data_IF_528308962899
#
_entry.id   IF_528308962899
#
_cell.length_a   1.000
_cell.length_b   1.000
_cell.length_c   1.000
_cell.angle_alpha   90.00
_cell.angle_beta   90.00
_cell.angle_gamma   90.00
#
_symmetry.space_group_name_H-M   'P 1'
#
loop_
_entity.id
_entity.type
_entity.pdbx_description
1 polymer ?
#
# COMPACT_ATOMS: atom_id res chain seq x y z
N UNK A 1 -9.72 -18.93 -11.18
CA UNK A 1 -8.15 -18.60 -12.26
C UNK A 1 -7.54 -18.42 -11.12
N UNK A 2 -6.12 -18.97 -10.84
CA UNK A 2 -5.08 -19.16 -9.36
C UNK A 2 -4.61 -17.88 -9.28
N UNK A 3 -4.71 -17.39 -8.53
CA UNK A 3 -4.24 -15.47 -8.07
C UNK A 3 -2.80 -15.99 -8.08
N UNK A 4 -2.39 -16.52 -7.54
CA UNK A 4 -0.85 -16.95 -7.48
C UNK A 4 0.43 -17.55 -8.80
N UNK A 5 -0.39 -18.06 -8.82
CA UNK A 5 0.26 -18.62 -10.64
C UNK A 5 0.08 -17.05 -11.60
N UNK A 6 -0.74 -16.07 -11.87
CA UNK A 6 -1.15 -15.19 -12.41
C UNK A 6 -0.28 -13.93 -11.83
N UNK A 7 -0.13 -13.83 -10.33
CA UNK A 7 1.16 -12.81 -10.33
C UNK A 7 2.60 -13.04 -10.32
N UNK A 8 2.66 -15.08 -9.92
CA UNK A 8 4.16 -14.76 -10.50
C UNK A 8 4.78 -14.57 -12.17
N UNK A 9 3.77 -15.19 -13.23
CA UNK A 9 3.72 -14.41 -14.20
C UNK A 9 4.08 -12.91 -14.32
N UNK A 10 3.22 -12.17 -13.51
CA UNK A 10 3.26 -10.87 -13.68
C UNK A 10 4.26 -10.04 -12.79
N UNK A 11 5.06 -10.52 -12.01
CA UNK A 11 6.41 -10.14 -11.80
C UNK A 11 7.69 -10.94 -12.11
N UNK A 12 7.41 -11.67 -13.21
CA UNK A 12 8.64 -12.13 -14.05
C UNK A 12 8.75 -11.16 -15.17
N UNK A 13 7.63 -10.40 -15.68
CA UNK A 13 7.53 -9.73 -17.01
C UNK A 13 7.24 -8.63 -16.11
N UNK A 14 6.94 -8.22 -15.08
CA UNK A 14 7.44 -6.80 -14.57
C UNK A 14 8.54 -7.02 -13.37
N UNK A 15 9.72 -7.31 -13.66
CA UNK A 15 11.08 -7.69 -12.65
C UNK A 15 11.19 -6.06 -11.81
N UNK A 16 10.48 -4.81 -12.31
CA UNK A 16 10.62 -3.90 -11.07
C UNK A 16 9.12 -3.27 -10.96
N UNK A 17 8.17 -4.36 -10.41
CA UNK A 17 6.63 -3.76 -10.13
C UNK A 17 6.38 -3.22 -9.18
N UNK A 18 5.40 -1.79 -8.77
CA UNK A 18 5.91 -1.34 -7.96
C UNK A 18 5.38 -1.54 -6.66
N UNK A 19 5.89 -1.87 -5.63
CA UNK A 19 5.05 -2.81 -4.61
C UNK A 19 3.25 -1.48 -3.93
N UNK A 20 3.32 -0.68 -4.34
CA UNK A 20 2.41 0.49 -3.72
C UNK A 20 1.28 0.38 -5.10
N UNK A 21 1.40 -0.70 -5.84
CA UNK A 21 0.95 -0.45 -7.40
C UNK A 21 -0.82 -0.49 -7.10
N UNK A 22 -1.24 -1.17 -6.17
CA UNK A 22 -2.90 -1.42 -5.94
C UNK A 22 -3.34 -0.16 -5.67
N UNK A 23 -2.58 1.11 -4.21
CA UNK A 23 -3.05 2.55 -4.42
C UNK A 23 -2.84 3.25 -5.44
N UNK A 24 -1.84 2.85 -6.27
CA UNK A 24 -2.08 3.66 -7.63
C UNK A 24 -2.62 3.47 -8.39
N UNK A 25 -2.90 2.18 -8.73
CA UNK A 25 -4.18 1.88 -9.90
C UNK A 25 -5.32 2.24 -9.18
N UNK A 26 -5.81 2.06 -7.65
CA UNK A 26 -6.90 2.66 -7.13
C UNK A 26 -7.13 3.99 -7.30
N UNK A 27 -6.02 5.00 -7.71
CA UNK A 27 -6.22 6.43 -7.30
C UNK A 27 -6.18 7.01 -5.84
N UNK A 28 -5.82 6.04 -4.90
CA UNK A 28 -5.33 6.64 -4.21
C UNK A 28 -3.87 7.28 -3.28
N UNK A 29 -3.34 6.88 -4.14
CA UNK A 29 -1.74 7.29 -4.01
C UNK A 29 -0.74 7.90 -5.54
N UNK A 30 -0.05 8.58 -4.97
CA UNK A 30 0.57 9.18 -6.58
C UNK A 30 2.05 9.43 -6.04
N UNK A 31 2.86 8.44 -6.95
CA UNK A 31 4.78 8.57 -6.43
C UNK A 31 5.69 8.60 -7.58
N UNK A 32 6.43 9.85 -7.87
CA UNK A 32 7.46 10.32 -8.41
C UNK A 32 7.89 9.07 -9.45
N UNK A 33 8.36 8.03 -8.44
CA UNK A 33 9.02 7.32 -9.21
C UNK A 33 8.45 5.95 -9.83
N UNK A 34 7.12 6.07 -9.91
CA UNK A 34 5.96 4.84 -10.24
C UNK A 34 5.64 5.35 -11.97
N UNK A 35 5.83 4.22 -12.50
CA UNK A 35 5.28 4.46 -14.17
C UNK A 35 3.30 3.26 -14.54
N UNK A 36 2.93 4.23 -14.92
CA UNK A 36 1.64 3.08 -15.21
C UNK A 36 2.01 2.91 -16.70
N UNK A 37 2.02 1.13 -16.74
CA UNK A 37 1.78 0.58 -17.97
C UNK A 37 0.93 -0.26 -18.28
N UNK A 38 0.59 -0.82 -19.88
CA UNK A 38 0.22 -2.11 -19.82
C UNK A 38 0.38 -3.23 -20.40
N UNK A 39 0.07 -3.96 -19.43
CA UNK A 39 1.03 -5.69 -19.62
C UNK A 39 -0.45 -6.62 -20.64
N UNK A 40 -0.59 -6.33 -21.70
CA UNK A 40 -1.29 -6.59 -22.74
C UNK A 40 -3.13 -5.51 -22.21
N UNK A 41 -4.00 -6.39 -21.89
CA UNK A 41 -5.30 -5.72 -21.45
C UNK A 41 -5.43 -5.13 -19.79
N UNK A 42 -4.36 -5.47 -19.09
CA UNK A 42 -4.01 -5.23 -17.69
C UNK A 42 -3.56 -4.18 -17.40
N UNK A 43 -3.77 -3.28 -16.60
CA UNK A 43 -2.79 -1.79 -16.26
C UNK A 43 -2.12 -2.70 -15.33
N UNK A 44 -0.92 -1.91 -15.11
CA UNK A 44 0.22 -2.20 -14.06
C UNK A 44 1.36 -1.50 -13.77
N UNK A 45 1.46 -0.83 -12.73
CA UNK A 45 2.74 -0.06 -12.42
C UNK A 45 3.82 -0.61 -12.19
N UNK A 46 5.19 0.11 -12.60
CA UNK A 46 6.27 -0.17 -12.53
C UNK A 46 7.29 0.95 -11.50
N UNK A 47 7.88 0.40 -10.69
CA UNK A 47 8.97 1.25 -9.99
C UNK A 47 9.91 2.01 -10.92
N UNK A 48 10.54 3.31 -11.17
CA UNK A 48 11.82 3.29 -12.21
C UNK A 48 13.16 3.62 -10.78
N UNK A 49 12.89 3.63 -9.72
CA UNK A 49 14.19 3.86 -8.97
C UNK A 49 14.19 2.28 -7.87
N UNK A 50 14.64 1.23 -8.14
CA UNK A 50 15.33 0.11 -7.48
C UNK A 50 15.60 0.74 -5.80
N UNK A 51 15.98 1.71 -5.53
CA UNK A 51 16.44 1.60 -4.28
C UNK A 51 15.00 2.08 -3.58
N UNK A 52 14.47 2.88 -4.09
CA UNK A 52 13.37 3.30 -3.29
C UNK A 52 11.91 2.15 -3.67
N UNK A 53 12.20 1.38 -4.38
CA UNK A 53 11.06 0.24 -4.38
C UNK A 53 11.53 -0.73 -3.00
N UNK A 54 12.64 -1.20 -3.02
CA UNK A 54 13.52 -1.77 -1.96
C UNK A 54 12.78 -1.06 -0.29
N UNK A 55 13.22 0.00 -0.51
CA UNK A 55 12.67 1.01 0.97
C UNK A 55 11.48 1.10 1.15
N UNK A 56 10.55 0.69 0.31
CA UNK A 56 8.83 0.55 0.06
C UNK A 56 8.41 -0.37 0.35
N UNK A 57 9.86 -1.72 -0.09
CA UNK A 57 8.87 -3.10 0.39
C UNK A 57 9.00 -3.18 2.07
N UNK A 58 10.32 -2.47 2.75
CA UNK A 58 10.38 -2.87 4.22
C UNK A 58 9.24 -1.91 4.65
N UNK A 59 9.10 -0.85 4.42
CA UNK A 59 7.84 0.07 5.21
C UNK A 59 6.77 -1.38 4.77
N UNK A 60 6.59 -1.63 3.85
CA UNK A 60 5.31 -2.57 3.74
C UNK A 60 5.02 -3.88 4.81
N UNK A 61 6.30 -4.70 4.81
CA UNK A 61 6.90 -5.43 5.60
C UNK A 61 6.14 -5.61 6.81
N UNK A 62 6.93 -3.81 7.33
CA UNK A 62 6.76 -3.87 9.00
C UNK A 62 5.37 -3.43 9.06
N UNK A 63 4.69 -2.87 8.40
CA UNK A 63 3.15 -2.49 8.07
C UNK A 63 2.28 -3.86 8.55
N UNK A 64 2.69 -4.66 7.50
CA UNK A 64 2.24 -6.43 7.65
C UNK A 64 2.20 -7.10 9.17
N UNK A 65 3.52 -6.77 9.85
CA UNK A 65 3.61 -6.97 10.88
C UNK A 65 2.59 -6.47 11.96
N UNK A 66 3.02 -5.55 12.21
CA UNK A 66 2.38 -4.70 12.95
C UNK A 66 0.84 -4.26 12.32
N UNK A 67 -0.10 -4.88 11.96
CA UNK A 67 -1.55 -5.06 11.27
C UNK A 67 -1.76 -5.99 11.30
N UNK A 68 -0.93 -7.20 11.85
CA UNK A 68 -1.13 -8.95 11.54
C UNK A 68 -2.26 -9.03 12.33
N UNK A 69 -2.54 -8.48 13.78
CA UNK A 69 -3.79 -8.82 14.72
C UNK A 69 -5.07 -7.88 14.15
N UNK A 70 -4.72 -6.92 14.07
CA UNK A 70 -6.09 -6.32 13.14
C UNK A 70 -6.47 -6.59 11.82
N UNK A 71 -5.76 -6.89 11.43
CA UNK A 71 -6.21 -7.35 9.99
C UNK A 71 -6.39 -9.38 10.22
N UNK A 72 -6.61 -9.88 11.15
CA UNK A 72 -6.59 -11.43 11.40
C UNK A 72 -5.45 -12.14 10.54
N UNK A 73 -4.62 -11.51 10.17
CA UNK A 73 -3.55 -12.02 9.13
C UNK A 73 -2.38 -13.79 10.03
N UNK A 74 -3.06 -14.96 9.65
CA UNK A 74 -2.06 -15.83 10.17
C UNK A 74 -0.90 -16.30 10.23
N UNK A 75 -0.61 -15.52 9.05
CA UNK A 75 0.97 -15.60 8.36
C UNK A 75 1.15 -14.40 7.85
N UNK A 76 2.09 -13.52 8.16
CA UNK A 76 2.61 -12.45 7.45
C UNK A 76 3.52 -12.13 6.00
N UNK A 77 4.26 -14.12 6.29
CA UNK A 77 5.55 -14.26 5.01
C UNK A 77 4.63 -14.67 4.20
N UNK A 78 2.76 -14.78 4.57
CA UNK A 78 1.73 -15.17 2.88
C UNK A 78 1.94 -13.99 2.59
N UNK A 79 1.52 -14.59 1.21
CA UNK A 79 0.35 -13.31 0.59
C UNK A 79 -0.70 -12.60 0.85
N UNK A 80 -0.33 -11.43 0.80
CA UNK A 80 -1.96 -11.09 1.32
C UNK A 80 -3.19 -11.34 -0.21
N UNK A 81 -4.13 -11.57 0.33
CA UNK A 81 -5.67 -11.07 -0.29
C UNK A 81 -5.38 -10.02 -0.66
N UNK A 82 -6.07 -9.45 -1.85
CA UNK A 82 -6.30 -8.44 -2.66
C UNK A 82 -6.49 -7.14 -1.18
N UNK A 83 -7.60 -7.28 -0.80
CA UNK A 83 -8.60 -6.84 -0.03
C UNK A 83 -7.26 -6.07 1.24
N UNK A 84 -6.74 -7.15 1.80
CA UNK A 84 -5.88 -6.80 3.47
C UNK A 84 -4.54 -6.25 2.49
N UNK A 85 -4.20 -6.50 0.96
CA UNK A 85 -3.40 -5.53 0.45
C UNK A 85 -3.50 -4.09 0.49
N UNK A 86 -4.75 -3.88 0.01
CA UNK A 86 -4.90 -2.25 -0.53
C UNK A 86 -5.72 -1.50 1.08
N UNK A 87 -5.95 -2.62 1.90
CA UNK A 87 -6.02 -1.70 3.69
C UNK A 87 -4.46 -1.36 4.28
N UNK A 88 -4.23 -2.29 4.01
CA UNK A 88 -2.21 -1.69 4.52
C UNK A 88 -1.23 -0.99 3.51
N UNK A 89 -1.75 -0.77 2.24
CA UNK A 89 -1.08 -0.15 1.34
C UNK A 89 -1.52 1.33 1.85
N UNK A 90 -2.94 1.96 1.56
CA UNK A 90 -3.84 3.07 1.66
C UNK A 90 -3.40 3.26 3.17
N UNK A 91 -3.98 2.47 4.13
CA UNK A 91 -3.88 2.46 5.31
C UNK A 91 -2.79 3.01 6.33
N UNK A 92 -1.86 2.69 5.83
CA UNK A 92 -0.42 2.67 6.09
C UNK A 92 0.06 3.83 5.41
N UNK A 93 0.39 4.43 4.22
CA UNK A 93 0.48 5.43 3.59
C UNK A 93 -0.41 6.56 4.19
N UNK A 94 -1.33 6.64 5.13
CA UNK A 94 -2.89 7.56 5.49
C UNK A 94 -1.96 7.63 6.94
N UNK A 95 -1.69 6.62 7.60
CA UNK A 95 -1.52 6.81 9.19
C UNK A 95 0.24 7.09 9.50
N UNK A 96 0.91 6.78 8.11
CA UNK A 96 2.17 7.24 8.38
C UNK A 96 2.16 8.98 7.79
N UNK A 97 1.55 9.36 7.23
CA UNK A 97 1.01 10.83 6.77
C UNK A 97 0.10 11.45 8.34
N UNK A 98 -0.77 10.99 9.11
CA UNK A 98 -0.89 11.60 10.05
C UNK A 98 0.18 11.78 11.22
N UNK A 99 1.13 10.49 11.28
CA UNK A 99 2.39 10.55 11.96
C UNK A 99 3.10 11.79 12.12
N UNK A 100 3.17 11.74 10.67
CA UNK A 100 4.49 13.19 9.99
C UNK A 100 3.74 14.11 10.01
N UNK A 101 2.17 14.75 10.07
CA UNK A 101 1.95 15.53 10.08
C UNK A 101 0.88 15.44 10.61
N UNK A 102 0.39 15.51 12.13
CA UNK A 102 -0.72 15.61 13.47
C UNK A 102 -1.64 16.54 13.23
N UNK A 103 -1.42 17.85 12.48
CA UNK A 103 -2.03 18.84 12.47
C UNK A 103 -2.98 19.06 11.19
N UNK A 104 -2.35 18.08 10.56
CA UNK A 104 -2.98 18.11 8.62
C UNK A 104 -3.69 17.25 8.53
N UNK A 105 -5.27 17.77 7.96
CA UNK A 105 -5.55 16.66 7.34
C UNK A 105 -4.89 15.60 6.21
N UNK A 106 -5.71 14.53 6.67
CA UNK A 106 -4.94 13.53 5.54
C UNK A 106 -5.38 13.48 4.11
N UNK A 107 -4.00 13.96 3.38
CA UNK A 107 -4.94 14.17 1.41
C UNK A 107 -5.08 12.78 0.84
N UNK A 108 -6.39 13.03 0.31
CA UNK A 108 -6.99 12.31 -0.24
C UNK A 108 -6.97 12.65 -1.93
N UNK A 109 -6.15 11.69 -2.79
CA UNK A 109 -5.34 10.97 -2.73
C UNK A 109 -3.69 11.51 -2.26
N UNK A 110 -2.99 10.09 -1.54
CA UNK A 110 -1.85 10.76 -1.05
C UNK A 110 -0.74 11.16 -2.36
N UNK A 111 -0.15 12.80 -2.06
CA UNK A 111 0.41 13.62 -3.34
C UNK A 111 1.84 12.68 -3.87
N UNK A 112 2.23 12.25 -2.50
CA UNK A 112 3.80 11.68 -2.98
C UNK A 112 4.11 10.56 -2.51
N UNK A 113 4.46 9.23 -2.44
CA UNK A 113 4.48 7.91 -1.65
C UNK A 113 6.27 8.02 -0.99
N UNK A 114 6.89 8.52 -1.89
CA UNK A 114 8.46 8.60 -2.47
C UNK A 114 9.18 9.82 -1.45
N UNK A 115 8.49 11.19 -1.13
CA UNK A 115 8.65 11.57 -0.25
C UNK A 115 8.13 11.55 1.37
N UNK A 116 7.04 10.98 1.08
CA UNK A 116 6.40 10.30 2.83
C UNK A 116 7.67 9.33 3.41
N UNK A 117 8.05 8.34 2.17
CA UNK A 117 8.86 7.44 3.08
C UNK A 117 10.06 7.93 3.43
N UNK A 118 10.76 8.97 3.05
CA UNK A 118 12.29 9.48 2.82
C UNK A 118 11.87 10.47 4.11
N UNK A 119 10.80 11.13 4.41
CA UNK A 119 10.10 12.10 5.79
C UNK A 119 10.54 11.15 6.92
N UNK A 120 9.42 9.85 6.58
CA UNK A 120 9.43 9.28 7.85
C UNK A 120 11.33 8.22 8.22
N UNK A 121 11.59 7.93 7.21
CA UNK A 121 13.20 7.83 7.72
C UNK A 121 14.30 8.55 8.21
N UNK A 122 13.76 9.65 7.68
CA UNK A 122 14.53 10.76 8.60
C UNK A 122 13.96 11.35 9.56
N UNK A 123 12.75 11.67 9.91
CA UNK A 123 12.24 11.40 11.54
C UNK A 123 12.45 10.60 12.48
N UNK A 124 12.07 9.12 12.18
CA UNK A 124 12.02 8.06 12.80
C UNK A 124 13.74 7.53 13.24
N UNK A 125 14.30 7.64 11.75
CA UNK A 125 15.70 6.91 11.80
C UNK A 125 15.07 5.63 11.23
N UNK A 126 14.24 4.87 11.31
CA UNK A 126 13.74 3.63 10.76
C UNK A 126 12.21 2.97 10.81
N UNK A 127 11.90 2.21 9.89
CA UNK A 127 10.39 1.88 10.49
C UNK A 127 9.85 1.09 11.41
N UNK A 128 10.91 0.87 12.40
CA UNK A 128 10.45 0.46 13.72
C UNK A 128 10.32 0.89 14.41
N UNK A 129 10.55 2.44 14.13
CA UNK A 129 10.79 3.22 15.23
C UNK A 129 9.19 3.95 15.08
N UNK A 130 8.28 3.63 14.12
CA UNK A 130 7.21 4.30 13.64
C UNK A 130 6.75 4.32 14.75
N UNK A 131 5.16 5.39 15.18
CA UNK A 131 4.07 5.68 16.04
C UNK A 131 3.48 4.73 15.72
N UNK A 132 3.09 3.50 15.82
CA UNK A 132 2.41 2.03 15.47
C UNK A 132 0.94 2.62 15.47
N UNK A 133 1.14 2.73 17.53
CA UNK A 133 -0.27 3.58 17.97
C UNK A 133 -1.34 4.29 17.23
N UNK A 134 -0.60 5.10 16.50
CA UNK A 134 -1.51 6.14 15.84
C UNK A 134 -1.71 5.82 14.30
N UNK A 135 -0.73 4.80 13.68
CA UNK A 135 -0.64 4.58 12.17
C UNK A 135 -1.63 3.34 12.04
N UNK A 136 -1.68 2.16 13.12
CA UNK A 136 -3.05 0.94 12.75
C UNK A 136 -3.97 1.23 12.73
N UNK A 137 -4.83 2.20 13.82
CA UNK A 137 -6.14 2.53 13.24
C UNK A 137 -6.13 3.17 12.02
N UNK A 138 -5.31 3.81 11.32
CA UNK A 138 -5.74 3.95 9.90
C UNK A 138 -5.99 2.86 9.22
N UNK A 139 -5.02 1.87 9.25
CA UNK A 139 -5.26 0.32 8.17
C UNK A 139 -6.17 -0.02 8.74
N UNK A 140 -6.91 0.18 9.95
CA UNK A 140 -8.24 -1.02 10.38
C UNK A 140 -9.00 0.00 9.98
N UNK A 141 -9.10 1.03 9.29
CA UNK A 141 -10.45 1.84 9.39
C UNK A 141 -10.74 2.38 8.27
N UNK A 142 -9.81 1.88 6.80
CA UNK A 142 -9.63 1.70 5.48
C UNK A 142 -10.44 0.78 5.35
N UNK A 143 -11.81 1.32 4.87
CA UNK A 143 -13.09 0.57 3.89
C UNK A 143 -12.51 0.91 2.22
N UNK A 144 -12.55 -0.24 1.82
CA UNK A 144 -12.76 0.36 -0.18
C UNK A 144 -14.01 0.57 -0.32
N UNK A 145 -14.15 1.14 -1.42
CA UNK A 145 -15.45 1.33 -1.64
C UNK A 145 -16.46 0.69 -1.80
N UNK A 146 -17.38 1.06 -1.11
CA UNK A 146 -18.35 0.37 -0.56
C UNK A 146 -19.24 0.02 -1.92
N UNK A 147 -19.56 -0.90 -2.29
CA UNK A 147 -20.68 -1.61 -3.96
C UNK A 147 -22.18 -1.16 -3.33
N UNK A 148 -22.21 -0.27 -4.37
CA UNK A 148 -23.26 0.62 -4.29
C UNK A 148 -24.75 -0.40 -4.14
N UNK A 149 -25.10 -0.32 -3.35
CA UNK A 149 -26.16 -1.71 -3.01
C UNK A 149 -26.78 -1.94 -3.64
N UNK A 150 -27.36 -3.12 -4.36
CA UNK A 150 -28.08 -3.55 -5.38
C UNK A 150 -29.43 -3.66 -4.41
N UNK A 151 -30.46 -2.29 -4.01
CA UNK A 151 -31.36 -2.58 -3.26
C UNK A 151 -32.50 -2.70 -4.64
N UNK A 152 -32.43 -4.10 -4.62
CA UNK A 152 -33.65 -4.50 -5.82
C UNK A 152 -33.60 -6.41 -5.80
N UNK A 153 -34.04 -6.59 -4.86
CA UNK A 153 -35.44 -7.92 -5.54
C UNK A 153 -36.39 -7.74 -4.05
N UNK A 154 -37.27 -8.17 -4.95
CA UNK A 154 -38.95 -8.36 -3.96
C UNK A 154 -38.61 -9.55 -3.48
#
# INVERSE_FOLDING_TARGET
MDEDAYRQTYEEVNANYCVFEKSILTTQARCGFCQKMLIAEREAANCRDLSHQKTCKQFLDVMKEQARFSLKLRDTSQMLGHAKAIKIQIGGLRGLHQALNPEHPIPMPIPEIAGLIDEAIERYGSFENLPFSSIIPCISAYEGRKRRGGKNRR
#
